data_IF_064118985666
#
_entry.id   IF_064118985666
#
_cell.length_a   1.000
_cell.length_b   1.000
_cell.length_c   1.000
_cell.angle_alpha   90.00
_cell.angle_beta   90.00
_cell.angle_gamma   90.00
#
_symmetry.space_group_name_H-M   'P 1'
#
loop_
_entity.id
_entity.type
_entity.pdbx_description
1 polymer ?
#
# COMPACT_ATOMS: atom_id res chain seq x y z
N UNK A 1 -22.53 8.29 -48.29
CA UNK A 1 -23.10 9.36 -46.93
C UNK A 1 -23.91 8.99 -46.17
N UNK A 2 -23.94 8.51 -44.82
CA UNK A 2 -25.05 8.71 -43.85
C UNK A 2 -25.75 9.61 -43.38
N UNK A 3 -26.68 10.97 -44.01
CA UNK A 3 -27.33 11.70 -43.25
C UNK A 3 -28.38 10.70 -42.32
N UNK A 4 -28.18 11.77 -41.56
CA UNK A 4 -28.63 10.99 -39.70
C UNK A 4 -29.66 12.37 -40.00
N UNK A 5 -30.60 11.68 -39.48
CA UNK A 5 -32.04 12.44 -39.57
C UNK A 5 -31.60 13.62 -38.12
N UNK A 6 -32.23 15.04 -38.98
CA UNK A 6 -31.81 16.31 -37.37
C UNK A 6 -32.21 16.37 -35.96
N UNK A 7 -33.37 15.25 -36.07
CA UNK A 7 -33.54 14.15 -34.32
C UNK A 7 -32.58 13.85 -34.03
N UNK A 8 -32.31 13.25 -34.61
CA UNK A 8 -31.02 11.74 -34.52
C UNK A 8 -29.79 12.46 -33.89
N UNK A 9 -29.15 13.37 -34.54
CA UNK A 9 -28.09 14.82 -33.84
C UNK A 9 -28.60 15.26 -32.64
N UNK A 10 -29.49 16.03 -33.15
CA UNK A 10 -30.73 16.60 -32.14
C UNK A 10 -30.06 15.89 -30.37
N UNK A 11 -30.77 15.03 -30.64
CA UNK A 11 -30.66 13.27 -29.62
C UNK A 11 -29.11 13.02 -29.27
N UNK A 12 -28.11 12.91 -29.98
CA UNK A 12 -26.65 12.89 -29.90
C UNK A 12 -25.92 13.98 -29.48
N UNK A 13 -26.68 14.86 -30.22
CA UNK A 13 -26.16 16.36 -29.19
C UNK A 13 -26.47 16.97 -27.52
N UNK A 14 -27.46 15.92 -27.66
CA UNK A 14 -27.72 16.34 -26.34
C UNK A 14 -27.68 15.06 -24.82
N UNK A 15 -27.40 14.19 -25.76
CA UNK A 15 -26.86 12.70 -24.61
C UNK A 15 -25.71 13.34 -24.11
N UNK A 16 -24.24 14.02 -25.65
CA UNK A 16 -23.06 14.70 -25.58
C UNK A 16 -22.91 15.61 -24.75
N UNK A 17 -23.95 16.65 -24.84
CA UNK A 17 -24.18 17.92 -23.21
C UNK A 17 -24.08 17.41 -21.92
N UNK A 18 -25.08 16.43 -22.35
CA UNK A 18 -25.47 15.68 -20.55
C UNK A 18 -24.46 14.96 -20.11
N UNK A 19 -23.66 13.98 -20.97
CA UNK A 19 -22.28 13.36 -20.42
C UNK A 19 -21.10 14.37 -20.18
N UNK A 20 -21.04 15.08 -20.99
CA UNK A 20 -20.12 16.03 -20.50
C UNK A 20 -20.40 16.48 -19.66
N UNK A 21 -21.89 17.42 -18.53
CA UNK A 21 -21.89 17.62 -17.61
C UNK A 21 -22.12 16.74 -16.69
N UNK A 22 -22.36 15.54 -16.89
CA UNK A 22 -22.41 14.32 -15.42
C UNK A 22 -20.61 14.36 -15.69
N UNK A 23 -19.79 14.13 -16.67
CA UNK A 23 -18.35 14.16 -16.40
C UNK A 23 -17.59 15.77 -15.88
N UNK A 24 -18.02 16.72 -15.79
CA UNK A 24 -17.99 17.59 -14.72
C UNK A 24 -18.36 17.67 -13.39
N UNK A 25 -19.48 17.52 -13.42
CA UNK A 25 -20.45 16.89 -12.33
C UNK A 25 -20.13 15.93 -11.13
N UNK A 26 -19.01 15.18 -11.84
CA UNK A 26 -18.28 14.14 -11.55
C UNK A 26 -17.60 14.36 -9.99
N UNK A 27 -17.18 13.04 -9.60
CA UNK A 27 -16.36 13.35 -8.09
C UNK A 27 -15.44 14.45 -7.99
N UNK A 28 -16.30 15.10 -7.30
CA UNK A 28 -15.66 16.79 -7.08
C UNK A 28 -14.49 16.50 -6.69
N UNK A 29 -13.26 17.20 -7.60
CA UNK A 29 -11.71 17.38 -7.31
C UNK A 29 -10.66 16.44 -8.42
N UNK A 30 -11.12 15.50 -8.57
CA UNK A 30 -11.01 14.54 -9.41
C UNK A 30 -10.04 14.90 -10.46
N UNK A 31 -8.82 15.34 -10.54
CA UNK A 31 -8.26 16.25 -11.39
C UNK A 31 -6.66 15.07 -11.85
N UNK A 32 -6.24 14.13 -12.75
CA UNK A 32 -5.54 12.82 -13.35
C UNK A 32 -4.83 14.26 -14.36
N UNK A 33 -3.37 13.86 -13.77
CA UNK A 33 -2.11 14.40 -14.28
C UNK A 33 -1.83 13.09 -15.24
N UNK A 34 -1.37 14.02 -15.87
CA UNK A 34 -0.55 13.41 -17.40
C UNK A 34 0.93 12.23 -16.45
N UNK A 35 1.23 11.53 -16.98
CA UNK A 35 2.22 10.47 -16.81
C UNK A 35 2.73 9.55 -18.00
N UNK A 36 3.74 9.23 -17.93
CA UNK A 36 4.21 7.36 -18.75
C UNK A 36 5.18 7.26 -18.06
N UNK A 37 4.83 5.71 -17.92
CA UNK A 37 5.53 5.07 -17.44
C UNK A 37 6.10 4.18 -18.88
N UNK A 38 7.72 4.16 -18.84
CA UNK A 38 8.47 2.97 -19.76
C UNK A 38 7.62 1.54 -19.64
N UNK A 39 7.58 0.55 -20.73
CA UNK A 39 7.56 -0.36 -21.05
C UNK A 39 7.71 -1.41 -19.80
N UNK A 40 6.28 -2.25 -19.19
CA UNK A 40 7.27 -3.26 -18.20
C UNK A 40 8.66 -3.78 -18.27
N UNK A 41 9.33 -3.84 -17.59
CA UNK A 41 10.72 -5.14 -17.65
C UNK A 41 10.11 -5.80 -18.43
N UNK A 42 11.49 -6.66 -19.26
CA UNK A 42 11.12 -8.20 -19.42
C UNK A 42 11.86 -9.16 -18.46
N UNK A 43 10.54 -10.28 -18.24
CA UNK A 43 11.22 -11.08 -17.20
C UNK A 43 12.03 -12.07 -17.43
N UNK A 44 13.07 -11.37 -17.61
CA UNK A 44 14.51 -12.52 -17.27
C UNK A 44 15.17 -12.32 -16.52
N UNK A 45 17.08 -13.18 -16.39
CA UNK A 45 18.00 -12.51 -15.42
C UNK A 45 17.06 -12.83 -14.20
N UNK A 46 17.81 -12.02 -12.86
CA UNK A 46 17.03 -12.42 -11.97
C UNK A 46 15.63 -12.27 -11.74
N UNK A 47 14.75 -11.87 -12.44
CA UNK A 47 13.39 -11.87 -12.81
C UNK A 47 12.62 -12.77 -13.71
N UNK A 48 13.49 -13.80 -14.11
CA UNK A 48 13.00 -15.07 -14.91
C UNK A 48 12.29 -15.53 -14.01
N UNK A 49 10.43 -16.05 -14.22
CA UNK A 49 9.91 -16.85 -14.34
C UNK A 49 10.28 -17.72 -13.22
N UNK A 50 9.09 -17.88 -12.05
CA UNK A 50 9.67 -19.52 -11.42
C UNK A 50 8.25 -19.27 -10.65
N UNK A 51 8.32 -20.86 -9.48
CA UNK A 51 6.58 -21.06 -8.93
C UNK A 51 7.08 -20.99 -7.57
N UNK A 52 8.32 -20.41 -7.05
CA UNK A 52 9.23 -20.17 -5.29
C UNK A 52 7.35 -20.45 -4.71
N UNK A 53 6.76 -18.92 -4.78
CA UNK A 53 5.49 -18.89 -4.39
C UNK A 53 3.75 -19.70 -4.22
N UNK A 54 4.11 -20.43 -5.24
CA UNK A 54 3.29 -21.26 -5.61
C UNK A 54 3.57 -22.94 -4.83
N UNK A 55 3.84 -22.94 -3.69
CA UNK A 55 4.10 -23.64 -2.41
C UNK A 55 3.79 -22.82 -1.78
N UNK A 56 3.36 -21.58 -1.40
CA UNK A 56 2.97 -21.05 -0.18
C UNK A 56 1.39 -22.03 0.26
N UNK A 57 2.27 -21.79 1.77
CA UNK A 57 1.09 -22.45 2.69
C UNK A 57 0.37 -21.20 3.88
N UNK A 58 -1.22 -21.53 3.69
CA UNK A 58 -1.81 -20.52 4.21
C UNK A 58 -2.10 -20.90 6.00
N UNK A 59 -1.77 -20.25 6.54
CA UNK A 59 -1.69 -19.75 8.61
C UNK A 59 -3.32 -18.50 8.40
N UNK A 60 -3.63 -19.58 9.11
CA UNK A 60 -5.52 -18.83 9.29
C UNK A 60 -6.23 -18.65 8.44
N UNK A 61 -6.26 -19.73 7.61
CA UNK A 61 -7.53 -19.26 6.53
C UNK A 61 -8.61 -19.42 6.90
N UNK A 62 -9.32 -18.22 6.47
CA UNK A 62 -10.92 -17.75 6.60
C UNK A 62 -10.72 -16.85 7.83
N UNK A 63 -9.75 -16.84 8.65
CA UNK A 63 -9.84 -16.28 9.59
C UNK A 63 -8.87 -14.94 10.03
N UNK A 64 -8.22 -14.59 9.24
CA UNK A 64 -7.42 -13.30 9.14
C UNK A 64 -7.67 -12.93 8.08
N UNK A 65 -9.02 -11.65 7.87
CA UNK A 65 -8.62 -11.34 6.64
C UNK A 65 -8.40 -9.66 5.95
N UNK A 66 -7.63 -9.62 5.54
CA UNK A 66 -6.67 -8.66 4.76
C UNK A 66 -5.43 -8.18 5.84
N UNK A 67 -4.28 -9.51 6.02
CA UNK A 67 -3.16 -9.27 6.68
C UNK A 67 -2.17 -8.00 6.29
N UNK A 68 -2.18 -6.93 5.79
CA UNK A 68 -1.58 -6.27 5.26
C UNK A 68 -0.06 -5.93 5.39
N UNK A 69 0.27 -5.67 6.69
CA UNK A 69 1.21 -5.74 7.21
C UNK A 69 1.68 -6.78 8.57
N UNK A 70 3.27 -7.43 8.41
CA UNK A 70 3.52 -8.69 9.17
C UNK A 70 4.79 -7.88 10.44
N UNK A 71 4.43 -7.96 11.86
CA UNK A 71 5.76 -8.09 12.74
C UNK A 71 5.72 -9.73 12.83
N UNK A 72 6.70 -10.06 12.50
CA UNK A 72 7.24 -11.75 12.98
C UNK A 72 8.11 -11.81 13.66
N UNK A 73 7.93 -12.57 14.64
CA UNK A 73 9.22 -13.07 16.07
C UNK A 73 9.14 -14.38 16.53
N UNK A 74 9.81 -14.77 16.71
CA UNK A 74 10.02 -16.33 16.91
C UNK A 74 8.71 -17.19 16.46
N UNK A 75 7.56 -17.37 17.28
CA UNK A 75 6.63 -18.20 16.99
C UNK A 75 5.31 -17.02 16.67
N UNK A 76 5.57 -15.95 16.74
CA UNK A 76 4.66 -15.08 17.19
C UNK A 76 4.52 -14.12 15.53
N UNK A 77 2.99 -13.47 15.18
CA UNK A 77 3.12 -12.57 14.17
C UNK A 77 1.66 -11.70 14.72
N UNK A 78 2.59 -10.76 14.65
CA UNK A 78 1.48 -9.32 14.88
C UNK A 78 0.61 -8.80 13.18
N UNK A 79 -0.63 -8.50 13.01
CA UNK A 79 -1.21 -8.36 11.86
C UNK A 79 -2.15 -7.33 12.04
N UNK A 80 -2.51 -6.80 11.48
CA UNK A 80 -4.16 -5.70 11.56
C UNK A 80 -4.89 -6.51 10.52
N UNK A 81 -6.41 -6.18 10.66
CA UNK A 81 -7.41 -6.50 9.67
C UNK A 81 -8.32 -6.04 9.36
N UNK A 82 -8.80 -6.19 8.14
CA UNK A 82 -10.05 -5.51 7.23
C UNK A 82 -10.73 -5.03 8.50
N UNK A 83 -11.44 -5.74 9.40
CA UNK A 83 -12.57 -5.63 10.28
C UNK A 83 -11.56 -4.50 11.50
N UNK A 84 -10.91 -3.52 11.65
CA UNK A 84 -10.09 -2.83 12.29
C UNK A 84 -9.18 -3.55 13.61
N UNK A 85 -9.37 -4.79 13.59
CA UNK A 85 -8.29 -5.45 14.72
C UNK A 85 -6.81 -5.54 14.33
N UNK A 86 -6.24 -5.62 15.49
CA UNK A 86 -4.72 -6.07 16.09
C UNK A 86 -4.72 -7.28 16.34
N UNK A 87 -4.48 -8.51 15.60
CA UNK A 87 -4.02 -9.44 16.41
C UNK A 87 -2.84 -10.24 16.53
N UNK A 88 -2.93 -11.13 17.56
CA UNK A 88 -1.43 -11.57 18.11
C UNK A 88 -1.64 -13.24 18.24
N UNK A 89 -0.80 -13.68 16.85
CA UNK A 89 -1.05 -15.19 16.57
C UNK A 89 0.21 -15.80 17.29
N UNK A 90 -0.04 -16.56 17.98
CA UNK A 90 1.36 -17.72 18.62
C UNK A 90 1.43 -19.11 17.64
N UNK A 91 2.44 -19.45 17.78
CA UNK A 91 1.87 -20.98 17.34
C UNK A 91 0.50 -21.29 16.14
N UNK A 92 0.87 -20.44 15.17
CA UNK A 92 -0.88 -20.38 14.69
C UNK A 92 -1.99 -20.43 14.84
N UNK A 93 -2.03 -19.57 16.22
CA UNK A 93 -3.75 -19.41 16.59
C UNK A 93 -3.30 -17.95 17.50
N UNK A 94 -4.66 -17.31 16.76
CA UNK A 94 -5.07 -16.15 17.51
C UNK A 94 -4.70 -16.23 18.90
N UNK A 95 -4.23 -15.90 19.85
CA UNK A 95 -4.11 -15.96 21.38
C UNK A 95 -4.87 -14.38 21.70
N UNK A 96 -4.56 -13.59 21.01
CA UNK A 96 -5.25 -12.25 21.46
C UNK A 96 -5.86 -10.76 20.10
N UNK A 97 -6.52 -10.38 20.93
CA UNK A 97 -7.08 -8.82 19.71
C UNK A 97 -7.30 -7.82 20.55
N UNK A 98 -7.19 -6.89 19.96
CA UNK A 98 -6.72 -5.71 20.22
C UNK A 98 -7.17 -4.58 19.22
N UNK A 99 -8.38 -3.34 19.85
CA UNK A 99 -8.70 -2.20 18.78
C UNK A 99 -8.50 -1.24 18.75
N UNK A 100 -7.85 -0.40 18.14
CA UNK A 100 -7.44 0.87 17.96
C UNK A 100 -8.91 1.85 18.60
N UNK A 101 -9.95 1.35 18.11
CA UNK A 101 -11.15 2.22 18.59
C UNK A 101 -12.46 1.02 19.04
N UNK A 102 -12.12 0.55 20.52
CA UNK A 102 -13.25 -0.55 21.10
C UNK A 102 -15.10 0.03 20.50
N UNK A 103 -14.77 1.32 21.01
CA UNK A 103 -16.38 2.19 21.22
C UNK A 103 -16.57 1.92 19.61
N UNK A 104 -16.20 1.39 18.39
CA UNK A 104 -16.98 1.49 17.15
C UNK A 104 -17.17 -0.22 16.94
N UNK A 105 -16.68 -1.16 17.92
CA UNK A 105 -16.43 -2.73 17.23
C UNK A 105 -17.23 -3.18 17.03
N UNK A 106 -18.54 -2.66 17.25
CA UNK A 106 -19.84 -3.34 17.02
C UNK A 106 -20.50 -2.95 15.72
N UNK A 107 -19.53 -1.94 14.72
CA UNK A 107 -20.01 -1.88 13.44
C UNK A 107 -18.67 -2.54 12.59
N UNK A 108 -17.67 -3.08 12.94
CA UNK A 108 -16.63 -3.08 12.46
C UNK A 108 -16.58 -4.32 11.52
N UNK A 109 -17.00 -4.35 10.34
CA UNK A 109 -17.39 -6.00 9.66
C UNK A 109 -16.10 -5.78 8.44
N UNK A 110 -15.33 -4.87 8.16
CA UNK A 110 -14.58 -4.73 7.15
C UNK A 110 -15.39 -4.04 5.78
N UNK A 111 -16.51 -3.83 6.04
CA UNK A 111 -17.16 -3.34 4.99
C UNK A 111 -16.26 -1.68 4.26
N UNK A 112 -16.51 -1.38 2.75
CA UNK A 112 -15.97 -0.13 2.00
C UNK A 112 -16.20 0.82 3.42
N UNK A 113 -17.94 1.20 3.51
CA UNK A 113 -18.37 2.08 4.09
C UNK A 113 -17.66 2.15 5.88
N UNK A 114 -17.49 1.33 6.32
CA UNK A 114 -17.17 1.32 7.59
C UNK A 114 -16.04 1.08 7.83
N UNK A 115 -15.24 1.37 6.55
CA UNK A 115 -13.24 1.19 6.95
C UNK A 115 -13.17 2.49 7.67
N UNK A 116 -13.47 3.81 7.12
CA UNK A 116 -13.06 5.17 7.85
C UNK A 116 -13.15 5.27 9.04
N UNK A 117 -14.12 4.88 9.58
CA UNK A 117 -15.02 5.14 10.65
C UNK A 117 -14.67 4.62 12.08
N UNK A 118 -13.95 2.83 11.24
CA UNK A 118 -13.02 1.52 12.07
C UNK A 118 -11.98 2.02 12.48
N UNK A 119 -11.71 2.36 11.62
CA UNK A 119 -9.99 2.08 11.13
C UNK A 119 -9.61 1.51 10.28
N UNK A 120 -8.43 1.16 9.77
CA UNK A 120 -7.52 0.15 9.17
C UNK A 120 -6.35 -0.12 9.83
N UNK A 121 -6.05 -0.71 10.16
CA UNK A 121 -4.45 -0.78 10.49
C UNK A 121 -3.51 -1.76 9.25
N UNK A 122 -2.85 -1.26 9.48
CA UNK A 122 -2.34 -1.34 7.98
C UNK A 122 -0.45 -1.36 8.40
N UNK A 123 0.65 -0.49 8.18
CA UNK A 123 2.17 -0.91 8.85
C UNK A 123 2.63 -1.23 10.12
N UNK A 124 2.94 -2.17 10.39
CA UNK A 124 3.23 -2.52 12.20
C UNK A 124 4.76 -2.89 11.88
N UNK A 125 5.66 -2.13 13.36
CA UNK A 125 6.48 -2.33 13.41
C UNK A 125 6.89 -2.71 14.93
N UNK A 126 8.29 -3.52 15.55
CA UNK A 126 8.04 -3.42 17.05
C UNK A 126 8.61 -2.05 17.09
N UNK A 127 8.17 -1.29 18.12
CA UNK A 127 8.91 -0.31 18.70
C UNK A 127 10.21 -0.12 19.62
N UNK A 128 9.36 -0.96 20.71
CA UNK A 128 10.54 -1.22 22.13
C UNK A 128 10.06 -2.66 22.07
N UNK A 129 10.85 -3.00 22.98
CA UNK A 129 10.90 -4.55 23.85
C UNK A 129 9.13 -4.54 24.36
N UNK A 130 8.10 -3.75 24.65
CA UNK A 130 7.17 -4.01 24.83
C UNK A 130 5.84 -3.68 23.81
N UNK A 131 6.21 -2.58 23.35
CA UNK A 131 5.23 -2.09 22.31
C UNK A 131 5.47 -1.92 20.48
N UNK A 132 4.35 -2.61 19.86
CA UNK A 132 4.21 -2.04 18.54
C UNK A 132 3.85 -1.04 18.00
N UNK A 133 4.61 -0.37 16.88
CA UNK A 133 4.27 1.04 16.53
C UNK A 133 3.13 0.42 15.44
N UNK A 134 2.06 1.07 15.17
CA UNK A 134 0.52 0.69 14.37
C UNK A 134 0.72 2.19 13.54
N UNK A 135 0.34 1.93 12.05
CA UNK A 135 -0.23 2.97 11.21
C UNK A 135 -1.73 2.59 10.84
N UNK A 136 -2.18 3.51 10.96
CA UNK A 136 -3.80 3.28 10.49
C UNK A 136 -4.36 3.98 10.01
N UNK A 137 -4.98 3.15 8.23
CA UNK A 137 -5.02 4.31 6.96
C UNK A 137 -6.03 5.16 7.20
N UNK A 138 -6.98 5.72 8.74
CA UNK A 138 -7.14 6.97 8.95
C UNK A 138 -7.28 7.37 10.04
N UNK A 139 -6.82 6.88 11.30
CA UNK A 139 -6.99 7.22 12.58
C UNK A 139 -5.62 7.49 12.88
N UNK A 140 -4.42 7.21 12.14
CA UNK A 140 -2.76 8.00 12.58
C UNK A 140 -2.16 6.94 12.97
N UNK A 141 -1.43 6.90 13.54
CA UNK A 141 -0.41 6.35 14.32
C UNK A 141 -0.45 6.00 15.96
N UNK A 142 -0.54 4.73 16.43
CA UNK A 142 -0.83 4.14 17.72
C UNK A 142 0.60 3.40 18.18
N UNK A 143 0.63 3.33 19.23
CA UNK A 143 1.73 2.51 20.23
C UNK A 143 0.33 1.21 20.75
N UNK A 144 1.06 0.03 20.71
CA UNK A 144 0.08 -1.34 21.29
C UNK A 144 0.84 -1.73 22.03
N UNK A 145 0.80 -2.41 23.26
CA UNK A 145 1.41 -3.09 23.48
C UNK A 145 1.45 -4.68 23.63
N UNK A 146 2.55 -5.73 22.90
CA UNK A 146 2.44 -6.53 23.11
C UNK A 146 1.89 -7.76 23.36
N UNK A 147 1.33 -7.48 24.82
CA UNK A 147 0.90 -8.34 25.47
C UNK A 147 -1.03 -8.53 24.68
N UNK A 148 -1.02 -7.00 23.80
CA UNK A 148 -2.80 -6.74 23.62
C UNK A 148 -3.67 -6.12 24.16
N UNK A 149 -3.08 -5.47 25.71
CA UNK A 149 -4.07 -5.27 26.72
C UNK A 149 -4.85 -3.82 25.90
N UNK A 150 -6.02 -3.99 26.17
CA UNK A 150 -6.84 -2.43 25.12
C UNK A 150 -6.32 -1.13 26.45
N UNK A 151 -6.09 -1.14 27.39
CA UNK A 151 -6.04 -0.21 28.33
C UNK A 151 -4.79 0.26 27.94
N UNK A 152 -3.54 -0.72 27.30
CA UNK A 152 -2.32 0.04 26.69
C UNK A 152 -2.36 0.36 25.53
N UNK A 153 -3.33 0.92 25.17
CA UNK A 153 -3.12 1.42 23.75
C UNK A 153 -3.25 3.26 23.46
N UNK A 154 -2.20 3.64 22.87
CA UNK A 154 -1.85 4.96 22.92
C UNK A 154 -1.50 5.15 21.66
N UNK A 155 -2.60 6.57 21.28
CA UNK A 155 -3.13 7.19 20.23
C UNK A 155 -1.74 8.19 20.12
N UNK A 156 -0.78 8.25 19.49
CA UNK A 156 0.49 9.02 19.72
C UNK A 156 0.43 10.43 18.36
N UNK A 157 -0.21 10.01 17.58
CA UNK A 157 -0.43 10.98 16.41
C UNK A 157 -1.75 10.53 15.61
N UNK A 158 -2.37 11.89 15.97
CA UNK A 158 -4.14 11.72 15.51
C UNK A 158 -4.16 12.12 14.03
N UNK A 159 -4.76 11.78 13.25
CA UNK A 159 -4.92 12.16 11.55
C UNK A 159 -5.13 13.43 10.87
N UNK A 160 -5.78 13.67 12.08
CA UNK A 160 -6.35 15.21 11.99
C UNK A 160 -5.43 16.42 12.81
N UNK A 161 -4.16 16.03 13.04
CA UNK A 161 -2.86 16.60 13.11
C UNK A 161 -2.03 16.33 12.68
N UNK A 162 -1.71 16.08 11.71
CA UNK A 162 -0.80 15.55 10.68
C UNK A 162 -0.73 17.26 9.33
N UNK A 163 -1.34 18.14 9.48
CA UNK A 163 -1.26 19.45 9.17
C UNK A 163 0.07 19.97 8.99
N UNK A 164 0.70 19.94 8.15
CA UNK A 164 2.35 21.12 7.67
C UNK A 164 2.01 21.61 6.30
N UNK A 165 2.75 22.56 6.13
CA UNK A 165 2.57 23.29 5.28
C UNK A 165 1.00 23.45 4.58
N UNK A 166 0.18 23.48 5.07
CA UNK A 166 -1.09 23.14 4.74
C UNK A 166 -2.20 22.13 4.30
N UNK A 167 -1.17 21.14 3.81
CA UNK A 167 -1.98 19.99 3.75
C UNK A 167 -1.93 18.80 4.98
N UNK A 168 -2.57 18.29 4.79
CA UNK A 168 -3.11 16.74 5.80
C UNK A 168 -2.76 15.31 5.25
N UNK A 169 -2.42 14.49 6.14
CA UNK A 169 -2.23 13.09 5.55
C UNK A 169 -3.66 12.49 5.46
N UNK A 170 -4.14 12.00 4.49
CA UNK A 170 -5.65 11.67 4.62
C UNK A 170 -5.52 10.28 4.32
N UNK A 171 -4.33 9.53 4.17
CA UNK A 171 -3.82 7.31 4.09
C UNK A 171 -2.37 7.65 4.17
N UNK A 172 -2.56 7.42 5.40
CA UNK A 172 -1.02 6.72 6.71
C UNK A 172 -0.99 5.18 6.25
N UNK A 173 0.30 5.14 6.14
CA UNK A 173 0.50 3.63 4.91
C UNK A 173 1.33 2.90 5.94
N UNK A 174 2.69 3.10 5.53
CA UNK A 174 3.91 2.34 6.26
C UNK A 174 4.22 3.06 7.58
N UNK A 175 4.98 2.56 8.74
CA UNK A 175 5.55 3.30 9.59
C UNK A 175 7.27 2.35 9.83
N UNK A 176 8.13 3.21 10.16
CA UNK A 176 9.29 2.72 10.20
C UNK A 176 9.85 3.74 12.06
N UNK A 177 10.74 2.89 12.70
CA UNK A 177 11.08 2.98 13.82
C UNK A 177 12.69 3.61 13.89
N UNK A 178 12.52 4.89 13.73
CA UNK A 178 14.40 5.44 13.57
C UNK A 178 14.94 5.24 15.08
N UNK A 179 13.83 5.42 16.16
CA UNK A 179 14.82 4.88 17.55
C UNK A 179 13.42 5.43 18.35
N UNK A 180 13.97 4.67 19.66
CA UNK A 180 12.67 4.54 20.76
C UNK A 180 11.93 5.97 20.98
N UNK A 181 12.11 7.10 20.39
CA UNK A 181 11.35 8.22 20.30
C UNK A 181 11.08 9.04 18.78
N UNK A 182 11.30 8.61 17.68
CA UNK A 182 10.95 9.02 16.50
C UNK A 182 10.67 7.94 15.74
N UNK A 183 9.74 8.50 14.53
CA UNK A 183 9.55 7.11 14.07
C UNK A 183 9.09 8.17 12.43
N UNK A 184 8.99 7.70 11.18
CA UNK A 184 8.80 7.66 10.04
C UNK A 184 7.61 7.19 9.29
N UNK A 185 6.66 7.73 8.68
CA UNK A 185 6.00 7.37 8.06
C UNK A 185 5.44 7.77 6.79
N UNK A 186 4.88 6.99 5.91
CA UNK A 186 4.23 7.53 4.60
C UNK A 186 3.25 7.82 4.74
N UNK A 187 2.42 8.89 3.73
CA UNK A 187 1.64 9.32 3.67
C UNK A 187 1.11 9.21 2.22
N UNK A 188 0.43 8.36 1.37
CA UNK A 188 -0.10 7.68 0.43
C UNK A 188 -0.89 8.90 -0.48
N UNK A 189 -1.48 9.98 0.01
CA UNK A 189 -2.18 11.10 -0.44
C UNK A 189 -2.73 11.80 0.83
N UNK A 190 -2.36 13.22 0.12
CA UNK A 190 -3.36 14.62 1.40
C UNK A 190 -4.77 14.25 1.18
N UNK A 191 -5.30 13.37 0.08
CA UNK A 191 -6.58 13.75 -0.37
C UNK A 191 -7.65 12.75 -0.23
N UNK A 192 -7.07 11.55 -0.73
CA UNK A 192 -7.84 10.18 -1.05
C UNK A 192 -7.71 9.03 0.36
N UNK A 193 -7.90 8.82 1.28
CA UNK A 193 -8.14 7.59 2.15
C UNK A 193 -8.36 6.53 1.15
N UNK A 194 -7.77 5.49 2.47
CA UNK A 194 -7.21 4.26 1.70
C UNK A 194 -8.63 3.51 0.77
N UNK A 195 -9.74 3.76 0.93
CA UNK A 195 -10.55 2.96 0.30
C UNK A 195 -10.97 3.66 -1.22
N UNK A 196 -10.15 4.67 -0.90
CA UNK A 196 -10.16 5.48 -2.71
C UNK A 196 -8.74 5.32 -3.34
N UNK A 197 -8.02 3.99 -2.83
CA UNK A 197 -6.46 3.84 -3.56
C UNK A 197 -6.40 3.85 -5.30
N UNK A 198 -7.70 3.24 -5.54
CA UNK A 198 -7.73 3.43 -6.99
C UNK A 198 -7.72 5.11 -7.60
N UNK A 199 -8.58 5.80 -7.00
CA UNK A 199 -8.56 6.83 -7.04
C UNK A 199 -7.10 7.94 -7.45
N UNK A 200 -6.17 7.56 -6.17
CA UNK A 200 -4.97 7.70 -6.24
C UNK A 200 -4.14 7.70 -7.50
N UNK A 201 -4.41 6.51 -7.78
CA UNK A 201 -3.27 5.71 -9.29
C UNK A 201 -3.82 6.29 -10.70
N UNK A 202 -5.03 6.17 -10.09
CA UNK A 202 -5.85 6.72 -11.83
C UNK A 202 -5.35 8.11 -11.82
N UNK A 203 -5.32 9.06 -10.55
CA UNK A 203 -5.25 10.71 -10.25
C UNK A 203 -4.18 11.12 -10.85
N UNK A 204 -2.98 10.37 -9.93
CA UNK A 204 -1.73 10.37 -10.12
C UNK A 204 -1.49 11.63 -9.56
N UNK A 205 -2.04 12.27 -8.69
CA UNK A 205 -1.89 13.65 -7.92
C UNK A 205 -0.29 13.35 -7.18
N UNK A 206 1.21 14.34 -6.82
CA UNK A 206 2.28 13.88 -6.43
C UNK A 206 2.16 14.68 -4.91
N UNK A 207 1.00 14.34 -4.29
CA UNK A 207 0.74 14.54 -3.08
C UNK A 207 0.98 13.82 -1.73
N UNK A 208 1.41 12.79 -2.24
CA UNK A 208 2.53 12.04 -1.10
C UNK A 208 3.49 12.24 -0.38
N UNK A 209 3.25 12.16 0.46
CA UNK A 209 4.65 12.67 1.55
C UNK A 209 5.35 11.79 2.62
N UNK A 210 6.39 11.77 3.14
CA UNK A 210 7.09 10.92 4.30
C UNK A 210 7.32 12.02 5.63
N UNK A 211 6.57 11.65 6.45
CA UNK A 211 6.47 12.84 7.79
C UNK A 211 7.47 11.70 8.29
N UNK A 212 8.42 12.60 9.37
CA UNK A 212 8.85 12.31 10.52
C UNK A 212 8.27 12.72 11.90
N UNK A 213 8.12 11.94 13.02
CA UNK A 213 7.77 12.41 13.58
C UNK A 213 8.30 12.31 15.64
N UNK A 214 8.73 12.97 16.00
CA UNK A 214 9.62 13.11 17.34
C UNK A 214 8.15 13.44 18.62
N UNK A 215 8.22 11.82 19.10
CA UNK A 215 6.88 11.68 20.09
C UNK A 215 6.53 12.05 21.16
N UNK A 216 8.18 12.96 21.96
CA UNK A 216 8.48 13.59 23.12
C UNK A 216 7.67 14.57 23.08
N UNK A 217 8.12 15.46 21.66
CA UNK A 217 8.25 17.03 21.26
C UNK A 217 6.92 17.16 20.67
N UNK A 218 6.26 16.24 20.27
CA UNK A 218 5.09 16.02 19.25
C UNK A 218 5.73 17.10 17.93
N UNK A 219 6.75 17.21 17.65
CA UNK A 219 7.52 17.77 16.39
C UNK A 219 6.96 17.02 14.92
N UNK A 220 6.53 17.12 14.28
CA UNK A 220 5.86 16.64 13.08
C UNK A 220 6.64 17.42 12.14
N UNK A 221 7.19 17.23 10.76
CA UNK A 221 7.97 17.52 9.69
C UNK A 221 7.91 16.51 8.30
N UNK A 222 7.92 17.23 7.92
CA UNK A 222 7.90 16.64 5.85
C UNK A 222 9.26 16.25 5.70
N UNK A 223 10.04 15.01 5.47
CA UNK A 223 11.09 14.93 4.94
C UNK A 223 10.97 14.74 3.72
N UNK A 224 10.27 14.28 3.02
CA UNK A 224 10.06 14.20 1.68
C UNK A 224 8.34 14.35 1.24
N UNK A 225 8.36 15.19 -0.40
CA UNK A 225 7.20 15.39 -0.61
C UNK A 225 6.99 15.40 -2.17
N UNK A 226 6.09 15.54 -2.83
CA UNK A 226 6.05 15.48 -4.50
C UNK A 226 6.11 13.66 -4.78
N UNK A 227 5.59 12.91 -3.78
CA UNK A 227 5.73 11.55 -4.37
C UNK A 227 4.51 11.16 -5.35
N UNK A 228 3.88 10.41 -5.55
CA UNK A 228 2.31 9.61 -6.07
C UNK A 228 2.48 8.21 -5.44
N UNK A 229 2.04 8.12 -4.55
CA UNK A 229 1.15 7.41 -3.52
C UNK A 229 2.66 6.13 -3.09
N UNK A 230 3.53 7.06 -1.89
CA UNK A 230 4.40 6.72 -1.30
C UNK A 230 3.77 5.58 -0.61
N UNK A 231 4.67 3.99 -0.33
CA UNK A 231 3.63 3.23 0.50
C UNK A 231 4.66 2.47 1.22
N UNK A 232 5.75 1.34 1.12
CA UNK A 232 6.53 0.95 2.37
C UNK A 232 7.37 1.93 2.22
N UNK A 233 8.06 1.76 3.34
CA UNK A 233 9.28 2.67 4.13
C UNK A 233 10.13 1.84 5.27
N UNK A 234 11.56 1.94 5.10
CA UNK A 234 12.50 0.81 5.31
C UNK A 234 13.72 1.70 5.54
N UNK A 235 13.89 1.65 6.95
CA UNK A 235 15.43 2.09 7.05
C UNK A 235 15.92 1.18 6.43
N UNK A 236 17.51 2.03 5.94
CA UNK A 236 18.73 1.11 5.44
C UNK A 236 19.62 0.72 7.28
N UNK A 237 20.41 -0.81 6.72
CA UNK A 237 20.66 -1.17 7.93
C UNK A 237 21.84 0.10 9.31
N UNK A 238 21.82 0.48 8.33
CA UNK A 238 23.15 1.56 8.68
C UNK A 238 22.10 2.94 9.29
N UNK A 239 21.19 2.87 9.36
CA UNK A 239 20.27 3.78 9.67
C UNK A 239 20.40 5.33 8.75
N UNK A 240 21.59 5.56 8.20
CA UNK A 240 21.87 6.48 7.18
C UNK A 240 20.73 7.03 5.96
N UNK A 241 19.94 6.03 5.34
CA UNK A 241 18.73 6.37 4.42
C UNK A 241 17.68 5.67 4.83
N UNK A 242 16.10 6.49 4.13
CA UNK A 242 15.14 5.71 3.62
C UNK A 242 14.73 5.24 2.49
N UNK A 243 14.49 3.76 2.51
CA UNK A 243 14.03 3.45 1.57
C UNK A 243 12.41 3.35 1.33
N UNK A 244 11.81 4.42 -0.07
CA UNK A 244 10.45 4.59 -0.02
C UNK A 244 10.44 3.67 -1.06
N UNK A 245 9.15 2.91 -1.50
CA UNK A 245 8.07 2.50 -2.08
C UNK A 245 7.14 3.56 -3.22
N UNK A 246 7.70 3.67 -4.31
CA UNK A 246 6.67 4.92 -4.99
C UNK A 246 5.68 4.27 -6.03
N UNK A 247 4.74 3.28 -5.33
CA UNK A 247 3.27 2.63 -6.14
C UNK A 247 2.89 2.99 -7.40
N UNK A 248 3.19 4.58 -7.19
CA UNK A 248 2.14 5.19 -8.45
C UNK A 248 3.02 4.73 -9.30
N UNK A 249 4.77 5.17 -9.62
CA UNK A 249 5.40 5.18 -10.50
C UNK A 249 5.94 3.95 -10.95
N UNK A 250 5.95 2.57 -9.81
CA UNK A 250 6.68 1.49 -9.98
C UNK A 250 7.85 1.79 -9.75
N UNK A 251 8.39 2.41 -9.02
CA UNK A 251 9.78 2.73 -8.31
C UNK A 251 9.90 2.47 -6.95
N UNK A 252 11.18 2.27 -6.97
CA UNK A 252 12.06 2.45 -5.04
C UNK A 252 13.02 3.90 -5.09
N UNK A 253 12.39 4.69 -4.14
CA UNK A 253 13.70 5.68 -3.98
C UNK A 253 14.87 5.33 -2.90
N UNK A 254 15.73 6.04 -2.79
CA UNK A 254 16.47 6.20 -1.19
C UNK A 254 16.50 7.70 -1.08
N UNK A 255 15.92 8.41 0.22
CA UNK A 255 16.63 9.27 0.73
C UNK A 255 17.12 9.26 2.03
N UNK A 256 18.33 9.91 1.63
CA UNK A 256 19.69 10.45 2.60
C UNK A 256 18.85 11.02 3.79
N UNK A 257 19.26 10.67 4.84
CA UNK A 257 18.65 11.05 5.99
C UNK A 257 19.80 11.82 6.85
N UNK A 258 21.08 11.87 6.36
CA UNK A 258 21.83 12.52 6.87
C UNK A 258 22.40 14.05 5.79
N UNK A 259 21.74 14.05 4.96
CA UNK A 259 21.72 15.39 4.24
C UNK A 259 20.33 16.05 4.28
N UNK A 260 20.11 17.29 5.69
CA UNK A 260 19.24 17.90 5.28
C UNK A 260 18.01 18.28 4.44
N UNK A 261 19.29 18.20 3.28
CA UNK A 261 18.59 18.92 1.74
C UNK A 261 18.51 18.06 0.72
N UNK A 262 18.47 16.53 1.25
CA UNK A 262 18.24 15.10 0.79
C UNK A 262 16.43 15.37 -0.07
N UNK A 263 17.04 14.91 -1.25
CA UNK A 263 15.46 14.50 -1.99
C UNK A 263 15.57 12.92 -2.35
N UNK A 264 14.78 12.62 -2.13
CA UNK A 264 14.37 10.81 -2.59
C UNK A 264 14.91 10.44 -3.43
N UNK A 265 15.91 10.10 -4.10
CA UNK A 265 16.44 9.57 -5.90
C UNK A 265 16.34 8.35 -5.92
N UNK A 266 15.46 7.86 -7.41
CA UNK A 266 15.13 6.73 -7.65
C UNK A 266 16.79 5.55 -7.41
N UNK A 267 16.14 4.33 -6.69
CA UNK A 267 17.13 3.56 -6.92
C UNK A 267 17.00 2.15 -7.58
N UNK A 268 15.70 2.27 -7.44
CA UNK A 268 15.29 0.75 -8.80
C UNK A 268 14.01 1.55 -9.43
N UNK A 269 14.61 1.82 -10.56
CA UNK A 269 13.20 2.45 -11.87
C UNK A 269 12.52 1.10 -12.42
N UNK A 270 11.18 1.19 -12.91
CA UNK A 270 10.34 0.41 -13.58
C UNK A 270 10.17 -1.16 -13.51
N UNK A 271 10.05 -0.97 -12.06
CA UNK A 271 9.82 -2.14 -11.29
C UNK A 271 8.67 -3.58 -12.45
N UNK A 272 8.85 -4.69 -12.33
CA UNK A 272 7.43 -5.34 -12.78
C UNK A 272 5.91 -5.47 -12.24
N UNK A 273 5.70 -4.35 -11.26
CA UNK A 273 4.50 -4.65 -10.53
C UNK A 273 4.76 -2.64 -9.77
N UNK A 274 3.76 -2.78 -9.39
CA UNK A 274 3.50 -1.99 -8.46
C UNK A 274 3.98 -2.12 -7.02
N UNK A 275 5.01 -1.56 -6.47
CA UNK A 275 5.79 -1.88 -4.88
C UNK A 275 4.88 -1.20 -3.94
N UNK A 276 5.12 -2.49 -3.01
CA UNK A 276 3.97 -1.98 -2.13
C UNK A 276 4.94 -1.82 -0.07
N UNK A 277 5.13 -3.02 0.75
CA UNK A 277 5.47 -2.68 1.81
C UNK A 277 7.10 -3.29 1.42
N UNK A 278 8.47 -2.62 1.70
CA UNK A 278 9.66 -3.46 1.68
C UNK A 278 10.45 -3.70 3.24
N UNK A 279 10.68 -4.84 3.38
CA UNK A 279 11.30 -5.27 5.03
C UNK A 279 13.14 -5.46 4.74
N UNK A 280 13.46 -5.60 5.14
CA UNK A 280 15.16 -5.86 5.34
C UNK A 280 15.21 -7.46 5.90
N UNK A 281 15.96 -8.23 5.28
CA UNK A 281 16.18 -9.70 5.41
C UNK A 281 17.46 -9.84 6.73
N UNK A 282 17.56 -10.67 7.40
CA UNK A 282 18.41 -11.01 8.21
C UNK A 282 19.87 -10.98 7.60
N UNK A 283 20.01 -10.73 6.02
CA UNK A 283 21.32 -10.77 5.23
C UNK A 283 21.88 -9.47 4.90
N UNK A 284 20.50 -8.35 5.07
CA UNK A 284 21.21 -7.27 4.95
C UNK A 284 20.52 -6.71 3.48
N UNK A 285 19.99 -7.70 2.93
CA UNK A 285 19.30 -7.49 1.56
C UNK A 285 17.93 -6.59 2.03
N UNK A 286 17.06 -6.62 0.91
CA UNK A 286 15.26 -6.16 0.71
C UNK A 286 14.74 -6.76 0.34
N UNK A 287 13.31 -6.87 1.01
CA UNK A 287 12.00 -7.38 0.23
C UNK A 287 11.73 -6.54 -0.39
N UNK A 288 10.50 -6.66 -1.48
CA UNK A 288 10.01 -5.80 -1.55
C UNK A 288 8.62 -6.36 -2.31
N UNK A 289 7.07 -6.81 -2.04
CA UNK A 289 6.41 -7.01 -2.47
C UNK A 289 5.23 -6.36 -3.38
N UNK A 290 5.06 -7.29 -4.78
CA UNK A 290 4.38 -6.32 -5.74
C UNK A 290 2.59 -6.51 -5.54
N UNK A 291 1.88 -5.12 -5.21
CA UNK A 291 0.56 -5.05 -4.75
C UNK A 291 -0.51 -5.63 -6.00
N UNK A 292 0.29 -5.09 -7.32
CA UNK A 292 -0.09 -5.24 -8.67
C UNK A 292 0.57 -6.16 -9.87
N UNK A 293 0.45 -6.54 -10.88
CA UNK A 293 1.44 -7.16 -11.59
C UNK A 293 1.20 -5.92 -13.15
N UNK A 294 2.56 -6.12 -13.50
CA UNK A 294 2.71 -4.90 -14.84
C UNK A 294 2.95 -6.13 -16.21
N UNK A 295 2.52 -5.78 -16.66
CA UNK A 295 2.44 -7.12 -18.27
C UNK A 295 2.51 -6.56 -19.49
N UNK A 296 3.33 -6.79 -20.31
CA UNK A 296 2.96 -6.26 -21.78
C UNK A 296 2.00 -7.11 -22.17
N UNK A 297 1.81 -8.34 -22.13
CA UNK A 297 0.66 -9.76 -22.56
C UNK A 297 -0.92 -9.00 -21.81
N UNK A 298 -1.23 -8.95 -20.76
CA UNK A 298 -2.01 -8.19 -19.97
C UNK A 298 -2.46 -7.23 -20.33
N UNK A 299 -1.70 -6.21 -21.15
CA UNK A 299 -2.18 -4.72 -21.20
C UNK A 299 -2.01 -3.97 -20.14
N UNK A 300 -1.12 -3.45 -19.12
CA UNK A 300 -1.04 -3.15 -18.03
C UNK A 300 -1.67 -1.45 -17.83
N UNK A 301 -3.16 -1.61 -17.50
CA UNK A 301 -4.42 -0.87 -17.40
C UNK A 301 -3.72 0.74 -17.27
N UNK A 302 -3.12 0.81 -15.81
CA UNK A 302 -2.62 2.04 -15.53
C UNK A 302 -1.94 2.89 -16.53
N UNK A 303 -0.79 2.01 -16.91
CA UNK A 303 0.09 2.44 -17.66
C UNK A 303 -0.49 3.09 -19.44
N UNK A 304 -1.25 2.05 -19.88
CA UNK A 304 -2.04 2.81 -21.18
C UNK A 304 -2.81 3.55 -20.77
N UNK A 305 -3.58 4.14 -19.16
CA UNK A 305 -4.47 5.20 -19.31
C UNK A 305 -3.65 6.57 -18.99
N UNK A 306 -2.36 6.04 -18.40
CA UNK A 306 -1.32 7.25 -17.72
C UNK A 306 -1.52 8.73 -18.71
N UNK A 307 -1.29 8.40 -20.30
CA UNK A 307 -1.38 9.43 -21.15
C UNK A 307 -2.69 9.65 -21.73
N UNK A 308 -3.75 9.54 -21.09
CA UNK A 308 -5.06 9.95 -21.59
C UNK A 308 -5.62 9.84 -20.16
N UNK A 309 -5.56 11.39 -19.56
CA UNK A 309 -6.17 12.04 -17.90
C UNK A 309 -7.77 12.35 -18.99
N UNK A 310 -8.43 12.26 -19.52
CA UNK A 310 -9.74 12.66 -20.03
C UNK A 310 -10.42 11.60 -19.89
N UNK A 311 -9.94 10.53 -20.24
CA UNK A 311 -9.99 8.72 -20.19
C UNK A 311 -9.94 8.42 -18.48
N UNK A 312 -9.20 8.50 -18.01
CA UNK A 312 -9.27 8.34 -16.58
C UNK A 312 -10.36 9.48 -15.62
N UNK A 313 -10.46 10.29 -16.12
CA UNK A 313 -11.80 11.23 -15.64
C UNK A 313 -12.72 10.69 -16.26
N UNK A 314 -13.21 9.83 -17.43
CA UNK A 314 -14.15 9.69 -17.89
C UNK A 314 -14.92 8.23 -16.76
N UNK A 315 -13.43 7.41 -16.81
CA UNK A 315 -13.84 5.90 -16.02
C UNK A 315 -14.07 5.62 -14.52
N UNK A 316 -13.81 7.03 -14.28
CA UNK A 316 -14.12 7.03 -12.30
C UNK A 316 -15.26 7.97 -12.24
N UNK A 317 -16.12 8.37 -13.68
CA UNK A 317 -17.69 8.79 -13.35
C UNK A 317 -18.58 7.99 -13.85
N UNK A 318 -18.12 7.06 -14.49
CA UNK A 318 -18.68 5.65 -15.27
C UNK A 318 -18.71 4.83 -13.82
N UNK A 319 -17.67 4.38 -13.59
CA UNK A 319 -17.98 2.81 -12.90
C UNK A 319 -17.31 3.11 -11.74
N UNK A 320 -19.01 2.90 -10.31
CA UNK A 320 -19.02 3.07 -9.15
C UNK A 320 -18.02 2.85 -8.57
N UNK A 321 -17.12 2.98 -7.80
CA UNK A 321 -15.91 2.53 -7.12
C UNK A 321 -16.18 1.48 -6.32
N UNK A 322 -17.26 1.07 -5.13
CA UNK A 322 -17.73 0.10 -4.89
C UNK A 322 -17.40 -0.81 -6.06
N UNK A 323 -17.73 -0.97 -7.00
CA UNK A 323 -17.44 -2.29 -8.32
C UNK A 323 -15.81 -1.87 -8.51
N UNK A 324 -15.43 -1.28 -8.74
CA UNK A 324 -13.70 -0.76 -9.11
C UNK A 324 -13.23 -1.93 -8.00
N UNK A 325 -13.80 -1.68 -6.46
CA UNK A 325 -12.84 -2.55 -5.60
C UNK A 325 -13.36 -3.90 -5.53
N UNK A 326 -14.78 -4.61 -6.01
CA UNK A 326 -15.01 -5.34 -6.12
C UNK A 326 -15.09 -6.33 -7.01
N UNK A 327 -14.88 -6.09 -7.93
CA UNK A 327 -14.76 -6.16 -8.97
C UNK A 327 -13.51 -6.23 -9.75
N UNK A 328 -12.65 -5.67 -9.45
CA UNK A 328 -11.25 -4.92 -10.57
C UNK A 328 -10.79 -5.74 -10.51
N UNK A 329 -10.27 -6.06 -8.86
CA UNK A 329 -9.39 -7.34 -8.65
C UNK A 329 -9.40 -8.83 -9.95
N UNK A 330 -10.66 -8.66 -10.00
CA UNK A 330 -11.22 -9.84 -10.90
C UNK A 330 -10.55 -9.77 -12.40
N UNK A 331 -10.28 -8.33 -13.16
CA UNK A 331 -9.58 -7.83 -14.44
C UNK A 331 -8.26 -8.03 -14.45
N UNK A 332 -7.69 -8.05 -12.74
CA UNK A 332 -6.08 -7.36 -13.03
C UNK A 332 -5.58 -9.04 -13.13
N UNK A 333 -4.65 -8.56 -13.57
CA UNK A 333 -3.58 -9.73 -13.83
C UNK A 333 -2.93 -10.77 -12.29
N UNK A 334 -3.51 -11.70 -12.16
CA UNK A 334 -3.05 -12.22 -11.41
C UNK A 334 -1.60 -12.25 -11.19
N UNK A 335 -1.04 -12.33 -10.05
CA UNK A 335 0.28 -12.72 -9.79
C UNK A 335 0.99 -12.63 -8.39
N UNK A 336 1.01 -13.34 -7.86
CA UNK A 336 2.31 -13.62 -6.70
C UNK A 336 3.94 -12.68 -6.85
N UNK A 337 4.47 -11.83 -6.72
CA UNK A 337 5.38 -11.47 -6.87
C UNK A 337 6.26 -10.71 -5.72
N UNK A 338 7.40 -10.73 -5.18
CA UNK A 338 8.60 -10.92 -4.70
C UNK A 338 10.06 -10.44 -5.06
N UNK A 339 10.50 -9.49 -4.79
CA UNK A 339 11.55 -8.73 -5.02
C UNK A 339 12.38 -8.69 -3.96
N UNK A 340 13.83 -10.03 -4.35
CA UNK A 340 14.74 -9.29 -3.49
C UNK A 340 16.11 -8.39 -3.84
N UNK A 341 16.20 -7.43 -3.35
CA UNK A 341 17.23 -6.30 -3.77
C UNK A 341 18.41 -5.81 -2.46
N UNK A 342 19.72 -5.43 -2.75
CA UNK A 342 20.76 -5.11 -2.29
C UNK A 342 20.63 -3.52 -1.89
N UNK A 343 21.29 -2.98 -1.28
CA UNK A 343 21.77 -1.32 -1.06
C UNK A 343 22.00 -0.66 -2.14
N UNK A 344 22.73 -1.18 -3.57
CA UNK A 344 22.70 -0.48 -4.15
C UNK A 344 21.24 -0.41 -5.49
N UNK A 345 20.17 -1.29 -5.21
CA UNK A 345 18.80 -1.44 -6.33
C UNK A 345 19.00 -2.55 -6.94
N UNK A 346 20.20 -3.15 -6.81
CA UNK A 346 20.75 -4.28 -7.76
C UNK A 346 19.40 -5.91 -7.21
N UNK A 347 18.80 -6.08 -8.18
CA UNK A 347 17.99 -7.42 -8.01
C UNK A 347 18.64 -8.46 -7.79
N UNK A 348 18.66 -9.48 -6.92
CA UNK A 348 19.59 -10.11 -6.55
C UNK A 348 18.88 -11.49 -6.57
N UNK A 349 16.93 -11.99 -6.04
CA UNK A 349 16.30 -13.17 -6.72
C UNK A 349 14.94 -11.96 -6.66
N UNK A 350 14.32 -13.45 -6.98
CA UNK A 350 12.37 -13.32 -7.26
C UNK A 350 11.70 -14.37 -6.48
N UNK A 351 10.74 -14.38 -5.84
CA UNK A 351 9.55 -15.22 -5.57
C UNK A 351 8.42 -15.20 -5.99
N UNK A 352 7.96 -16.21 -7.12
CA UNK A 352 6.95 -15.55 -7.73
C UNK A 352 6.03 -17.37 -7.81
N UNK A 353 4.28 -16.56 -7.98
CA UNK A 353 3.91 -17.33 -8.52
C UNK A 353 2.91 -17.01 -9.87
N UNK A 354 3.20 -16.95 -10.86
CA UNK A 354 2.43 -16.27 -11.84
C UNK A 354 1.09 -17.14 -12.23
N UNK A 355 0.59 -17.72 -11.67
CA UNK A 355 -0.81 -17.86 -11.81
C UNK A 355 -1.73 -17.87 -10.72
N UNK A 356 -1.03 -17.29 -10.09
CA UNK A 356 -1.44 -17.00 -8.40
C UNK A 356 -2.14 -18.17 -7.91
N UNK A 357 -1.46 -19.03 -7.77
CA UNK A 357 -2.57 -20.68 -7.34
C UNK A 357 -2.31 -20.73 -5.79
N UNK A 358 -1.85 -20.23 -5.16
CA UNK A 358 -1.41 -19.99 -3.64
C UNK A 358 -1.56 -18.41 -3.42
N UNK A 359 -0.69 -17.67 -4.07
CA UNK A 359 -0.44 -16.11 -3.46
C UNK A 359 -0.91 -14.90 -4.81
N UNK A 360 -1.57 -13.90 -3.99
CA UNK A 360 -1.52 -12.62 -4.87
C UNK A 360 -1.61 -11.65 -4.41
N UNK A 361 -1.59 -10.42 -5.18
CA UNK A 361 -2.24 -9.08 -4.81
C UNK A 361 -0.99 -9.05 -3.28
N UNK A 362 -0.05 -9.47 -3.31
CA UNK A 362 0.83 -9.69 -2.26
C UNK A 362 1.32 -7.59 -1.48
N UNK A 363 0.97 -7.56 -0.19
CA UNK A 363 1.05 -6.34 0.37
C UNK A 363 2.42 -6.14 0.97
N UNK A 364 3.01 -7.09 1.74
CA UNK A 364 4.15 -7.68 2.28
C UNK A 364 5.47 -8.77 2.27
N UNK A 365 6.23 -8.75 2.01
CA UNK A 365 6.98 -10.10 2.98
C UNK A 365 8.07 -9.85 3.63
N UNK A 366 8.24 -10.53 4.78
CA UNK A 366 8.85 -10.69 5.23
C UNK A 366 9.87 -11.73 5.84
N UNK A 367 10.98 -11.97 5.93
CA UNK A 367 11.89 -13.25 6.21
C UNK A 367 11.86 -13.34 7.90
N UNK A 368 11.67 -14.81 7.90
CA UNK A 368 11.90 -14.90 9.60
C UNK A 368 12.21 -16.38 9.86
N UNK A 369 13.19 -16.64 10.29
CA UNK A 369 13.69 -18.42 10.37
C UNK A 369 13.39 -19.15 9.45
N UNK A 370 14.18 -19.02 8.49
CA UNK A 370 14.41 -19.96 6.75
C UNK A 370 12.59 -19.50 5.81
N UNK A 371 11.92 -18.46 6.64
CA UNK A 371 10.67 -18.59 5.67
C UNK A 371 10.17 -17.03 5.38
N UNK A 372 9.61 -16.76 4.34
CA UNK A 372 9.10 -16.07 4.15
C UNK A 372 7.63 -15.61 4.29
N UNK A 373 7.60 -14.94 5.22
CA UNK A 373 5.85 -14.78 5.39
C UNK A 373 5.25 -13.06 4.70
N UNK A 374 3.75 -13.52 4.02
CA UNK A 374 3.48 -12.74 3.28
C UNK A 374 1.95 -11.99 3.50
N UNK A 375 2.21 -11.00 3.55
CA UNK A 375 0.53 -10.19 4.15
C UNK A 375 -0.05 -9.90 2.93
N UNK A 376 -1.32 -9.67 2.68
CA UNK A 376 -2.24 -9.10 2.02
C UNK A 376 -3.08 -8.40 2.18
N UNK A 377 -3.29 -7.19 1.43
CA UNK A 377 -4.76 -6.18 1.59
C UNK A 377 -5.85 -6.77 2.05
N UNK A 378 -6.31 -7.74 0.88
CA UNK A 378 -8.11 -8.57 0.46
C UNK A 378 -7.89 -9.77 0.88
N UNK A 379 -7.20 -10.51 1.02
CA UNK A 379 -6.99 -12.38 0.80
C UNK A 379 -7.43 -12.35 2.59
N UNK A 380 -8.02 -13.96 2.91
CA UNK A 380 -8.32 -14.10 3.82
C UNK A 380 -7.37 -15.01 4.70
N UNK A 381 -6.08 -15.02 4.60
CA UNK A 381 -4.69 -15.72 4.86
C UNK A 381 -3.49 -14.97 5.11
N UNK A 382 -3.02 -15.55 6.42
CA UNK A 382 -1.41 -15.23 5.83
C UNK A 382 -0.49 -16.26 5.50
N UNK A 383 0.32 -15.92 3.76
CA UNK A 383 0.68 -16.69 3.16
C UNK A 383 2.28 -17.02 3.59
N UNK A 384 2.72 -18.39 3.47
CA UNK A 384 4.06 -18.30 4.29
C UNK A 384 4.70 -19.54 3.45
N UNK A 385 6.04 -19.21 2.69
CA UNK A 385 6.77 -19.87 1.96
C UNK A 385 8.12 -20.35 2.70
N UNK A 386 8.54 -21.88 2.20
CA UNK A 386 9.81 -21.64 2.62
C UNK A 386 10.91 -21.47 2.08
N UNK A 387 12.06 -20.45 2.21
CA UNK A 387 12.68 -19.34 1.37
C UNK A 387 13.66 -20.32 0.38
N UNK A 388 14.04 -21.83 0.87
CA UNK A 388 15.08 -22.42 0.22
C UNK A 388 14.26 -23.44 -1.14
#
# INVERSE_FOLDING_TARGET
>A
MIRLEPTTCVLIALVSKSFYYLIQQGITGFSPEYYTLPAPPKLEGPLKPNTKLSKSEHVLKSYVRGPESLHVEGDTIYTGTLDAKIIKIVNGKITDTVLLKPENAYKCDGRFEAEPFCGRPLGIRRFDKDRLVVADAYLGIFLVNVDMAQDKVEHILKSDKTEVDGEECSFHNDVEVFDNDTIIFSCSSSRWGRRHAFHILLEQKNDGRIYRYTISTKNLEVIAKGLRFPNGVQLTKDKTSLLISETGMARIHKLSLTDPAGKPRPLIENLPGMPDNIRVTPRGTYLVALAGHRSNDTMALFDRLGPHPWLRQALIQIIPEQWITTYGPRFQPQYGFVIEFNEQGKILDTFQDPKAKSVNSISEAVEHDGYIYMGTFKDDYIAKVKRS
#
